data_IF_951846898999
#
_entry.id   IF_951846898999
#
_cell.length_a   1.000
_cell.length_b   1.000
_cell.length_c   1.000
_cell.angle_alpha   90.00
_cell.angle_beta   90.00
_cell.angle_gamma   90.00
#
_symmetry.space_group_name_H-M   'P 1'
#
loop_
_entity.id
_entity.type
_entity.pdbx_description
1 polymer ?
#
# COMPACT_ATOMS: atom_id res chain seq x y z
N UNK A 1 23.49 10.62 0.02
CA UNK A 1 24.34 10.17 1.47
C UNK A 1 23.93 9.17 2.18
N UNK A 2 24.37 8.17 2.21
CA UNK A 2 24.18 6.70 3.15
C UNK A 2 24.22 7.44 4.99
N UNK A 3 22.85 7.56 6.03
CA UNK A 3 23.05 7.78 7.19
C UNK A 3 24.06 7.39 7.81
N UNK A 4 24.77 7.29 8.33
CA UNK A 4 26.11 6.71 9.22
C UNK A 4 25.48 6.17 10.61
N UNK A 5 24.74 4.87 10.08
CA UNK A 5 24.50 3.78 11.25
C UNK A 5 25.58 3.93 12.79
N UNK A 6 25.06 4.43 13.67
CA UNK A 6 25.92 4.98 14.94
C UNK A 6 25.97 3.65 15.87
N UNK A 7 27.86 3.37 16.13
CA UNK A 7 27.85 2.50 17.02
C UNK A 7 27.30 2.57 18.10
N UNK A 8 26.76 1.81 19.08
CA UNK A 8 26.35 1.81 20.57
C UNK A 8 24.94 1.65 20.43
N UNK A 9 24.04 1.62 21.50
CA UNK A 9 23.05 1.92 22.29
C UNK A 9 22.87 3.15 22.11
N UNK A 10 21.66 3.46 22.05
CA UNK A 10 21.05 4.95 21.94
C UNK A 10 19.84 5.19 23.13
N UNK A 11 19.50 5.89 23.53
CA UNK A 11 18.39 6.77 24.22
C UNK A 11 17.42 7.40 23.89
N UNK A 12 16.48 7.02 23.28
CA UNK A 12 15.62 8.10 22.00
C UNK A 12 14.81 8.80 22.56
N UNK A 13 14.47 10.17 22.82
CA UNK A 13 13.71 11.13 23.59
C UNK A 13 12.25 11.27 22.62
N UNK A 14 11.10 10.80 22.68
CA UNK A 14 10.03 10.97 21.77
C UNK A 14 9.39 12.37 21.92
N UNK A 15 9.05 12.80 20.96
CA UNK A 15 8.26 13.41 20.71
C UNK A 15 6.62 13.39 20.22
N UNK A 16 5.70 13.98 20.97
CA UNK A 16 4.38 13.50 21.11
C UNK A 16 3.70 13.56 19.79
N UNK A 17 4.56 14.45 18.55
CA UNK A 17 3.93 14.47 16.91
C UNK A 17 4.49 13.09 16.50
N UNK A 18 5.16 12.40 17.19
CA UNK A 18 5.94 11.10 16.59
C UNK A 18 4.95 9.83 16.64
N UNK A 19 4.19 10.10 18.13
CA UNK A 19 3.27 9.17 18.29
C UNK A 19 1.89 9.41 17.97
N UNK A 20 1.65 10.85 17.77
CA UNK A 20 0.39 10.95 17.28
C UNK A 20 0.04 10.34 15.15
N UNK A 21 1.19 10.90 14.90
CA UNK A 21 1.24 10.26 13.26
C UNK A 21 1.43 8.91 13.27
N UNK A 22 2.35 8.16 14.01
CA UNK A 22 2.13 6.96 13.95
C UNK A 22 2.68 5.76 15.17
N UNK A 23 1.21 5.46 16.06
CA UNK A 23 1.66 4.68 17.34
C UNK A 23 2.09 3.87 17.45
N UNK A 24 2.80 3.21 15.70
CA UNK A 24 3.33 2.15 16.11
C UNK A 24 5.01 2.42 16.14
N UNK A 25 5.39 3.41 16.24
CA UNK A 25 6.87 3.97 16.37
C UNK A 25 7.64 3.65 17.69
N UNK A 26 6.55 3.07 18.83
CA UNK A 26 7.57 2.89 19.93
C UNK A 26 8.23 1.53 20.02
N UNK A 27 7.65 1.07 18.54
CA UNK A 27 8.32 -0.48 18.28
C UNK A 27 9.36 -0.88 17.15
N UNK A 28 9.88 0.38 16.97
CA UNK A 28 10.61 0.54 15.63
C UNK A 28 12.26 0.80 16.02
N UNK A 29 12.48 0.88 17.66
CA UNK A 29 13.74 1.12 18.10
C UNK A 29 14.46 0.32 18.14
N UNK A 30 14.32 -0.88 17.71
CA UNK A 30 15.18 -2.00 17.68
C UNK A 30 15.81 -2.51 19.43
N UNK A 31 16.77 -2.53 19.13
CA UNK A 31 17.98 -2.60 20.71
C UNK A 31 17.79 -1.65 21.29
N UNK A 32 17.92 -0.10 20.63
CA UNK A 32 17.32 1.05 21.22
C UNK A 32 16.48 1.67 22.60
N UNK A 33 17.30 2.16 23.78
CA UNK A 33 15.97 2.51 24.64
C UNK A 33 15.29 4.12 23.91
N UNK A 34 14.02 3.92 24.71
CA UNK A 34 13.26 4.67 24.54
C UNK A 34 12.55 5.70 25.62
N UNK A 35 12.67 7.17 25.73
CA UNK A 35 12.27 7.85 27.05
C UNK A 35 10.82 8.81 26.53
N UNK A 36 9.97 8.66 27.17
CA UNK A 36 8.32 9.30 27.00
C UNK A 36 8.93 10.29 28.03
N UNK A 37 8.88 11.60 27.43
CA UNK A 37 8.50 12.45 28.71
C UNK A 37 7.20 12.94 28.97
N UNK A 38 6.89 13.46 30.21
CA UNK A 38 5.14 13.20 31.26
C UNK A 38 4.62 14.38 30.08
N UNK A 39 4.79 15.56 29.60
CA UNK A 39 4.28 16.02 28.63
C UNK A 39 4.07 15.76 27.32
N UNK A 40 4.75 14.73 27.02
CA UNK A 40 3.77 13.95 25.46
C UNK A 40 2.80 12.79 25.86
N UNK A 41 2.31 12.43 27.28
CA UNK A 41 1.47 11.78 28.05
C UNK A 41 0.08 12.77 28.29
N UNK A 42 0.51 13.88 28.45
CA UNK A 42 -0.04 15.22 28.74
C UNK A 42 -0.70 15.51 27.12
N UNK A 43 -0.05 15.72 26.27
CA UNK A 43 -0.19 16.12 25.07
C UNK A 43 -1.14 14.89 24.32
N UNK A 44 -0.88 13.41 24.48
CA UNK A 44 -1.46 12.70 24.05
C UNK A 44 -3.12 12.15 24.43
N UNK A 45 -3.35 12.70 25.65
CA UNK A 45 -4.58 12.95 26.53
C UNK A 45 -5.47 14.13 25.76
N UNK A 46 -4.33 15.53 26.07
CA UNK A 46 -5.37 16.57 25.43
C UNK A 46 -5.80 16.66 23.64
N UNK A 47 -5.02 15.52 22.85
CA UNK A 47 -5.21 15.09 20.95
C UNK A 47 -6.43 14.06 21.27
N UNK A 48 -6.48 13.16 22.39
CA UNK A 48 -8.27 12.30 22.53
C UNK A 48 -9.13 12.77 22.26
N UNK A 49 -9.29 14.13 22.01
CA UNK A 49 -10.82 14.68 21.92
C UNK A 49 -11.06 14.84 20.42
N UNK A 50 -12.74 14.85 19.81
CA UNK A 50 -13.01 14.87 18.61
C UNK A 50 -12.73 13.16 17.71
N UNK A 51 -13.19 13.36 16.38
CA UNK A 51 -13.50 12.31 15.54
C UNK A 51 -12.16 12.13 14.63
N UNK A 52 -11.25 13.14 14.63
CA UNK A 52 -9.96 13.07 13.81
C UNK A 52 -8.62 11.85 13.86
N UNK A 53 -8.11 11.33 12.71
CA UNK A 53 -7.03 10.23 12.77
C UNK A 53 -6.16 11.15 14.11
N UNK A 54 -5.69 11.97 14.31
CA UNK A 54 -4.66 12.26 15.09
C UNK A 54 -5.20 12.02 16.54
N UNK A 55 -6.40 12.00 17.07
CA UNK A 55 -7.02 11.65 18.11
C UNK A 55 -7.57 10.09 18.48
N UNK A 56 -7.77 9.48 17.14
CA UNK A 56 -7.47 7.74 16.68
C UNK A 56 -6.23 7.74 17.10
N UNK A 57 -5.52 7.99 16.97
CA UNK A 57 -3.61 7.63 16.70
C UNK A 57 -3.14 7.97 18.33
N UNK A 58 -3.60 8.88 18.94
CA UNK A 58 -3.68 8.84 20.58
C UNK A 58 -3.91 8.04 21.35
N UNK A 59 -5.26 7.99 21.46
CA UNK A 59 -6.23 6.85 21.53
C UNK A 59 -5.53 5.43 21.63
N UNK A 60 -5.13 5.09 20.55
CA UNK A 60 -4.43 3.85 20.03
C UNK A 60 -3.29 3.68 20.79
N UNK A 61 -1.90 5.07 20.88
CA UNK A 61 -0.46 5.23 21.72
C UNK A 61 -0.99 5.07 23.16
N UNK A 62 -2.29 5.42 23.64
CA UNK A 62 -2.71 5.19 24.93
C UNK A 62 -2.81 3.71 25.91
N UNK A 63 -3.50 3.20 25.15
CA UNK A 63 -3.83 2.06 25.18
C UNK A 63 -2.84 1.09 24.64
N UNK A 64 -1.51 1.12 23.65
CA UNK A 64 -0.42 0.66 24.25
C UNK A 64 0.49 0.95 25.24
N UNK A 65 1.19 1.68 25.18
CA UNK A 65 1.32 2.48 26.44
C UNK A 65 0.76 1.85 27.49
N UNK A 66 -0.75 1.87 28.31
CA UNK A 66 -1.19 0.68 29.26
C UNK A 66 -1.35 -0.77 28.78
N UNK A 67 -0.55 -0.91 28.32
CA UNK A 67 -0.63 -2.65 27.93
C UNK A 67 0.74 -3.07 27.92
N UNK A 68 1.74 -2.04 27.94
CA UNK A 68 3.22 -2.65 28.53
C UNK A 68 3.29 -2.27 29.56
N UNK A 69 2.54 -1.38 30.62
CA UNK A 69 2.20 -0.93 31.75
C UNK A 69 1.93 -1.95 32.46
N UNK A 70 0.47 -2.48 32.18
CA UNK A 70 -0.02 -3.63 32.59
C UNK A 70 0.02 -3.69 34.26
N UNK A 71 0.33 -4.76 34.76
CA UNK A 71 0.30 -4.91 36.26
C UNK A 71 1.74 -4.55 36.70
N UNK A 72 2.51 -4.35 35.82
CA UNK A 72 4.12 -4.01 36.22
C UNK A 72 4.04 -2.93 37.50
N UNK A 73 4.64 -3.68 38.62
CA UNK A 73 5.31 -2.56 39.59
C UNK A 73 5.76 -1.43 39.36
N UNK A 74 6.03 -0.39 40.70
CA UNK A 74 6.77 0.56 40.55
C UNK A 74 8.10 0.27 40.23
N UNK A 75 9.24 -0.68 40.58
CA UNK A 75 10.22 -0.89 40.34
C UNK A 75 10.69 -1.57 38.89
N UNK A 76 9.48 -1.91 38.61
CA UNK A 76 10.18 -1.94 37.21
C UNK A 76 9.60 -1.37 35.74
N UNK A 77 8.56 -0.07 36.19
CA UNK A 77 8.33 0.77 35.85
C UNK A 77 9.94 1.64 35.60
N UNK A 78 10.29 2.11 36.86
CA UNK A 78 11.49 2.81 36.73
C UNK A 78 12.71 2.23 36.59
N UNK A 79 12.73 0.84 36.52
CA UNK A 79 13.88 -0.10 36.08
C UNK A 79 13.48 0.27 34.04
N UNK A 80 12.60 0.84 33.92
CA UNK A 80 12.23 0.63 32.15
C UNK A 80 11.40 -0.43 31.92
N UNK A 81 10.38 -1.00 31.30
CA UNK A 81 9.79 -2.04 30.92
C UNK A 81 10.28 -2.31 29.19
N UNK A 82 10.20 -3.91 28.95
CA UNK A 82 10.96 -4.35 27.73
C UNK A 82 10.03 -4.04 26.53
N UNK A 83 10.64 -3.33 25.86
CA UNK A 83 9.92 -3.38 23.73
C UNK A 83 9.42 -4.70 23.73
N UNK A 84 8.30 -5.25 23.06
CA UNK A 84 8.31 -6.40 22.30
C UNK A 84 9.41 -6.42 21.01
N UNK A 85 9.84 -7.59 20.85
CA UNK A 85 10.98 -7.66 19.65
C UNK A 85 10.09 -7.66 18.60
N UNK A 86 10.77 -7.38 17.27
CA UNK A 86 10.17 -8.10 16.05
C UNK A 86 10.85 -8.81 15.46
N UNK A 87 10.84 -10.37 16.38
CA UNK A 87 11.65 -11.69 15.92
C UNK A 87 13.16 -10.96 15.45
N UNK A 88 13.59 -10.47 15.67
CA UNK A 88 14.92 -10.73 15.63
C UNK A 88 15.84 -11.14 16.97
N UNK A 89 17.09 -12.07 16.73
CA UNK A 89 17.73 -12.39 17.37
C UNK A 89 18.75 -12.17 19.04
N UNK A 90 18.33 -9.91 18.93
CA UNK A 90 18.81 -9.37 19.72
C UNK A 90 18.52 -9.08 20.71
N UNK A 91 18.98 -8.41 21.89
CA UNK A 91 18.41 -7.80 23.41
C UNK A 91 17.37 -6.72 23.09
N UNK A 92 16.09 -6.54 22.84
CA UNK A 92 15.20 -5.93 22.65
C UNK A 92 15.71 -3.98 23.86
N UNK A 93 15.30 -3.09 22.82
CA UNK A 93 15.52 -1.93 23.72
C UNK A 93 14.12 -1.98 24.87
N UNK A 94 14.14 -1.17 25.60
CA UNK A 94 13.59 -0.76 26.76
C UNK A 94 12.66 0.69 26.75
N UNK A 95 11.74 0.70 26.92
CA UNK A 95 10.92 2.08 27.47
C UNK A 95 10.81 2.66 28.80
N UNK A 96 11.01 4.07 29.09
CA UNK A 96 11.61 4.63 29.80
C UNK A 96 10.15 5.75 30.30
N UNK A 97 9.68 6.20 31.36
CA UNK A 97 9.06 6.84 31.53
C UNK A 97 9.44 8.23 32.76
N UNK A 98 9.07 9.21 32.02
CA UNK A 98 9.45 10.66 33.09
C UNK A 98 8.78 10.16 34.35
N UNK A 99 10.02 9.48 35.91
CA UNK A 99 9.45 9.22 37.26
C UNK A 99 9.74 10.36 38.36
N UNK A 100 10.57 11.62 37.53
CA UNK A 100 11.30 12.06 38.51
C UNK A 100 10.80 13.40 37.98
N UNK A 101 11.41 14.38 38.59
CA UNK A 101 11.41 15.41 38.18
C UNK A 101 12.81 15.93 37.85
N UNK A 102 13.58 15.85 36.31
CA UNK A 102 14.31 15.26 35.21
C UNK A 102 14.42 16.68 34.39
N UNK A 103 14.07 18.08 35.34
CA UNK A 103 14.15 19.34 34.39
C UNK A 103 15.59 20.24 34.94
N UNK A 104 16.22 20.42 33.22
CA UNK A 104 17.44 21.30 33.53
C UNK A 104 16.61 22.99 33.01
N UNK A 105 17.05 23.65 33.11
CA UNK A 105 16.87 25.39 32.81
C UNK A 105 17.33 25.63 31.48
N UNK A 106 16.41 25.89 30.34
CA UNK A 106 16.57 26.05 29.13
C UNK A 106 16.52 27.62 29.01
N UNK A 107 17.48 28.24 28.14
CA UNK A 107 17.29 29.58 28.48
C UNK A 107 15.79 30.26 28.13
N UNK A 108 15.39 31.34 28.92
CA UNK A 108 14.07 31.83 29.14
C UNK A 108 13.76 32.63 27.84
N UNK A 109 15.04 32.79 26.81
CA UNK A 109 14.72 33.80 25.55
C UNK A 109 14.44 32.81 24.46
N UNK A 110 13.96 31.53 24.58
CA UNK A 110 14.09 30.39 23.37
C UNK A 110 12.21 30.60 23.13
N UNK A 111 11.63 31.00 22.08
CA UNK A 111 10.79 31.15 21.43
C UNK A 111 9.92 29.83 21.35
N UNK A 112 8.45 29.48 21.36
CA UNK A 112 7.76 28.55 21.72
C UNK A 112 6.87 28.08 22.74
N UNK A 113 6.19 27.09 22.33
CA UNK A 113 5.04 26.61 23.58
C UNK A 113 5.90 25.49 24.38
N UNK A 114 5.23 25.70 26.02
CA UNK A 114 5.89 25.23 27.36
C UNK A 114 6.09 23.93 27.16
N UNK A 115 5.23 22.98 25.98
CA UNK A 115 5.82 21.63 25.65
C UNK A 115 7.06 21.39 25.05
N UNK A 116 7.03 21.95 23.80
CA UNK A 116 8.11 21.90 23.36
C UNK A 116 9.65 22.00 24.18
N UNK A 117 9.69 23.40 25.17
CA UNK A 117 10.83 23.63 25.82
C UNK A 117 10.88 22.61 26.74
N UNK A 118 9.67 21.87 28.02
CA UNK A 118 9.64 20.82 28.31
C UNK A 118 10.50 19.11 27.91
N UNK A 119 10.20 19.28 26.73
CA UNK A 119 11.10 17.71 25.63
C UNK A 119 12.34 18.28 25.67
N UNK A 120 12.79 19.17 25.36
CA UNK A 120 14.25 19.85 24.92
C UNK A 120 14.78 19.93 26.76
N UNK A 121 14.10 19.72 28.02
CA UNK A 121 14.79 20.43 28.97
C UNK A 121 14.80 19.14 29.87
N UNK A 122 14.19 17.77 29.54
CA UNK A 122 14.05 16.35 29.74
C UNK A 122 15.54 15.72 28.73
N UNK A 123 15.24 16.45 28.01
CA UNK A 123 16.34 15.45 27.25
C UNK A 123 18.03 16.08 27.19
N UNK A 124 18.44 17.45 27.85
CA UNK A 124 19.63 17.97 28.58
C UNK A 124 19.74 17.11 29.63
N UNK A 125 18.69 17.52 30.56
CA UNK A 125 18.93 16.42 31.71
C UNK A 125 19.12 15.36 31.77
N UNK A 126 18.64 13.88 30.94
CA UNK A 126 19.19 12.73 30.21
C UNK A 126 20.50 13.10 29.46
N UNK A 127 20.95 13.82 29.28
CA UNK A 127 22.13 14.22 28.67
C UNK A 127 22.84 13.77 29.21
N UNK A 128 22.66 14.94 30.45
CA UNK A 128 23.98 14.82 31.65
C UNK A 128 23.89 13.81 32.53
N UNK A 129 22.70 13.14 32.90
CA UNK A 129 22.35 12.35 33.47
C UNK A 129 23.63 10.32 33.01
N UNK A 130 23.90 10.18 31.51
CA UNK A 130 23.64 9.48 31.09
C UNK A 130 24.85 9.69 29.88
N UNK A 131 25.94 10.72 30.52
CA UNK A 131 27.16 10.58 29.79
C UNK A 131 27.62 9.66 28.48
N UNK A 132 27.93 8.35 29.17
CA UNK A 132 28.09 7.22 28.54
C UNK A 132 26.87 6.71 26.99
N UNK A 133 25.63 7.51 27.28
CA UNK A 133 25.00 7.03 26.19
C UNK A 133 24.31 8.19 25.60
N UNK A 134 24.46 8.10 24.46
CA UNK A 134 23.87 8.90 23.26
C UNK A 134 22.53 9.19 22.72
N UNK A 135 22.06 10.06 24.07
CA UNK A 135 20.72 10.90 23.77
C UNK A 135 20.50 11.80 22.40
N UNK A 136 18.94 10.94 22.11
CA UNK A 136 18.81 11.99 20.20
C UNK A 136 17.25 12.01 20.73
N UNK A 137 16.77 12.95 20.66
CA UNK A 137 15.58 13.69 20.08
C UNK A 137 14.86 13.29 19.03
N UNK A 138 13.65 12.71 18.94
CA UNK A 138 13.09 12.10 17.83
C UNK A 138 11.79 13.10 17.64
N UNK A 139 11.81 13.36 16.47
CA UNK A 139 10.49 14.44 16.14
C UNK A 139 10.10 14.83 14.72
N UNK A 140 8.81 14.64 14.42
CA UNK A 140 8.64 15.09 13.20
C UNK A 140 8.71 16.76 12.89
N UNK A 141 8.80 17.54 13.87
CA UNK A 141 8.58 19.34 13.62
C UNK A 141 10.37 19.75 13.59
N UNK A 142 10.19 20.38 12.30
CA UNK A 142 11.84 20.89 11.97
C UNK A 142 11.93 21.81 13.28
N UNK A 143 11.30 22.70 13.63
CA UNK A 143 11.69 23.84 14.76
C UNK A 143 11.91 23.42 15.76
N UNK A 144 11.25 22.13 16.57
CA UNK A 144 12.25 21.38 17.37
C UNK A 144 13.38 20.98 17.18
N UNK A 145 13.43 20.27 16.39
CA UNK A 145 14.75 19.76 16.11
C UNK A 145 16.03 20.80 15.59
N UNK A 146 15.30 22.05 14.92
CA UNK A 146 16.45 22.86 15.26
C UNK A 146 17.07 23.54 16.67
N UNK A 147 16.28 23.52 17.51
CA UNK A 147 16.01 24.21 18.98
C UNK A 147 17.17 23.62 19.48
N UNK A 148 16.47 22.01 19.70
CA UNK A 148 17.57 20.41 19.79
C UNK A 148 19.22 20.69 19.46
N UNK A 149 19.33 21.02 18.44
CA UNK A 149 20.64 21.41 17.35
C UNK A 149 21.67 23.00 17.98
N UNK A 150 20.48 23.28 18.42
CA UNK A 150 21.06 25.03 18.77
C UNK A 150 21.51 24.69 20.63
N UNK A 151 20.94 23.69 21.10
CA UNK A 151 20.95 23.42 22.58
C UNK A 151 22.06 22.57 22.70
N UNK A 152 22.53 21.74 21.58
CA UNK A 152 23.72 20.61 21.99
C UNK A 152 23.36 19.00 21.65
N UNK A 153 22.02 19.25 21.80
CA UNK A 153 21.08 17.83 21.49
C UNK A 153 21.07 17.56 20.53
N UNK A 154 21.46 16.10 20.26
CA UNK A 154 21.69 15.46 18.39
C UNK A 154 20.24 15.24 18.58
N UNK A 155 19.35 16.28 17.06
CA UNK A 155 17.96 15.56 16.47
C UNK A 155 17.29 14.92 15.39
N UNK A 156 17.18 14.07 15.69
CA UNK A 156 16.82 13.31 14.09
C UNK A 156 15.18 13.64 13.81
N UNK A 157 14.91 13.47 12.08
CA UNK A 157 13.92 13.60 12.02
C UNK A 157 12.86 11.83 12.24
N UNK A 158 11.81 11.72 12.80
CA UNK A 158 11.20 10.56 12.49
C UNK A 158 11.28 9.99 11.17
N UNK A 159 11.95 10.02 10.55
CA UNK A 159 11.37 9.52 9.48
C UNK A 159 10.90 8.11 9.52
N UNK A 160 9.79 7.81 8.59
CA UNK A 160 9.23 6.13 8.73
C UNK A 160 9.88 5.05 8.18
N UNK A 161 11.29 5.75 8.39
CA UNK A 161 12.42 4.47 7.72
C UNK A 161 12.88 3.49 8.67
N UNK A 162 11.91 2.84 9.10
CA UNK A 162 11.63 1.47 9.28
C UNK A 162 10.65 0.72 8.68
N UNK A 163 9.39 1.27 8.64
CA UNK A 163 8.53 0.46 7.88
C UNK A 163 8.69 0.79 5.84
N UNK A 164 9.68 -0.09 5.22
CA UNK A 164 9.69 0.49 3.54
C UNK A 164 10.27 1.81 3.21
N UNK A 165 11.78 1.48 3.48
CA UNK A 165 12.96 2.16 2.99
C UNK A 165 13.24 1.72 1.36
N UNK A 166 11.83 1.37 1.36
CA UNK A 166 11.40 1.69 -0.48
C UNK A 166 10.36 0.90 -1.08
N UNK A 167 10.02 2.12 -1.96
CA UNK A 167 8.85 1.76 -2.94
C UNK A 167 9.14 0.59 -3.89
N UNK A 168 10.47 0.14 -3.75
CA UNK A 168 11.00 -1.03 -4.37
C UNK A 168 11.35 -2.05 -3.71
N UNK A 169 10.24 -2.54 -1.96
CA UNK A 169 10.48 -3.29 -1.35
C UNK A 169 8.83 -3.83 -1.18
N UNK A 170 8.12 -2.69 -1.81
CA UNK A 170 6.32 -3.26 -2.12
C UNK A 170 6.55 -4.72 -2.81
N UNK A 171 5.87 -5.19 -2.25
CA UNK A 171 5.68 -6.64 -3.19
C UNK A 171 5.49 -6.24 -4.43
N UNK A 172 5.97 -6.99 -5.70
CA UNK A 172 5.89 -6.62 -6.72
C UNK A 172 4.87 -7.58 -8.03
N UNK A 173 4.83 -8.52 -6.42
CA UNK A 173 3.66 -9.56 -7.64
C UNK A 173 4.62 -10.64 -9.04
N UNK A 174 6.01 -10.36 -8.59
CA UNK A 174 6.84 -11.01 -10.04
C UNK A 174 8.30 -11.88 -8.94
N UNK A 175 8.45 -12.75 -9.19
CA UNK A 175 10.11 -13.43 -9.17
C UNK A 175 10.49 -14.07 -10.07
N UNK A 176 11.86 -14.19 -10.12
CA UNK A 176 12.66 -15.27 -11.34
C UNK A 176 12.55 -16.32 -10.68
N UNK A 177 11.43 -17.51 -11.95
CA UNK A 177 11.91 -18.80 -11.81
C UNK A 177 13.41 -19.48 -11.68
N UNK A 178 13.62 -20.36 -10.70
CA UNK A 178 14.94 -21.18 -9.99
C UNK A 178 14.74 -22.02 -11.47
N UNK A 179 16.13 -21.83 -11.81
CA UNK A 179 16.67 -22.46 -12.71
C UNK A 179 16.33 -24.55 -13.00
N UNK A 180 16.14 -24.62 -11.56
CA UNK A 180 15.72 -25.79 -11.12
C UNK A 180 14.35 -26.29 -10.94
N UNK A 181 13.68 -25.56 -11.19
CA UNK A 181 12.15 -26.02 -11.50
C UNK A 181 11.75 -25.60 -12.88
N UNK A 182 12.85 -25.06 -13.88
CA UNK A 182 12.51 -24.60 -15.41
C UNK A 182 12.79 -26.40 -16.01
N UNK A 183 13.70 -27.38 -15.80
CA UNK A 183 13.66 -28.31 -16.41
C UNK A 183 12.26 -29.21 -16.38
N UNK A 184 11.77 -28.98 -15.01
CA UNK A 184 10.76 -29.88 -14.46
C UNK A 184 9.78 -28.93 -15.41
N UNK A 185 9.34 -27.76 -15.89
CA UNK A 185 8.17 -27.58 -16.63
C UNK A 185 8.37 -28.29 -18.37
N UNK A 186 9.53 -28.66 -18.34
CA UNK A 186 10.08 -28.97 -19.74
C UNK A 186 9.72 -30.59 -19.84
N UNK A 187 9.28 -31.37 -18.64
CA UNK A 187 9.12 -33.11 -18.40
C UNK A 187 7.88 -33.20 -18.85
N UNK A 188 7.20 -33.77 -19.45
CA UNK A 188 5.91 -34.25 -19.74
C UNK A 188 5.54 -35.61 -18.25
N UNK A 189 5.93 -35.69 -17.78
CA UNK A 189 5.55 -36.86 -16.59
C UNK A 189 5.26 -36.37 -15.37
N UNK A 190 5.64 -34.40 -15.27
CA UNK A 190 5.45 -33.50 -13.93
C UNK A 190 3.97 -33.26 -14.28
N UNK A 191 3.37 -32.97 -15.40
CA UNK A 191 2.04 -32.36 -15.75
C UNK A 191 1.16 -32.81 -15.37
N UNK A 192 0.18 -32.29 -15.05
CA UNK A 192 -1.66 -33.12 -14.73
C UNK A 192 -2.43 -31.82 -15.18
N UNK A 193 -3.50 -32.19 -15.94
CA UNK A 193 -4.42 -31.68 -16.48
C UNK A 193 -5.58 -31.05 -15.03
N UNK A 194 -6.15 -29.96 -15.06
CA UNK A 194 -7.95 -30.25 -13.96
C UNK A 194 -8.44 -28.79 -14.82
N UNK A 195 -9.73 -29.01 -15.08
CA UNK A 195 -10.42 -28.20 -15.58
C UNK A 195 -9.98 -26.98 -17.14
N UNK A 196 -9.38 -27.61 -17.56
CA UNK A 196 -8.94 -27.24 -18.80
C UNK A 196 -7.18 -26.58 -18.20
N UNK A 197 -7.34 -26.34 -17.34
CA UNK A 197 -5.34 -25.77 -16.82
C UNK A 197 -4.56 -26.51 -16.79
N UNK A 198 -3.24 -26.65 -17.05
CA UNK A 198 -2.32 -27.64 -17.13
C UNK A 198 -1.18 -26.98 -15.63
N UNK A 199 -1.01 -27.91 -14.56
CA UNK A 199 -0.31 -28.06 -13.12
C UNK A 199 0.85 -28.53 -13.73
N UNK A 200 2.05 -28.30 -12.80
CA UNK A 200 3.02 -28.96 -12.50
C UNK A 200 3.74 -28.64 -11.08
N UNK A 201 3.75 -29.75 -10.81
CA UNK A 201 3.86 -29.76 -9.28
C UNK A 201 4.67 -29.45 -8.75
N UNK A 202 4.71 -28.38 -7.10
CA UNK A 202 6.20 -28.11 -6.48
C UNK A 202 6.24 -28.52 -5.21
N UNK A 203 7.48 -28.98 -4.58
CA UNK A 203 7.59 -29.21 -3.43
C UNK A 203 7.38 -28.15 -2.38
N UNK A 204 7.12 -28.48 -0.82
CA UNK A 204 6.79 -27.47 0.08
C UNK A 204 7.75 -26.74 0.41
N UNK A 205 9.15 -27.23 -0.14
CA UNK A 205 10.40 -26.07 0.50
C UNK A 205 10.43 -25.14 -0.55
N UNK A 206 10.22 -25.96 -1.94
CA UNK A 206 10.77 -24.64 -2.72
C UNK A 206 9.54 -23.39 -3.03
N UNK A 207 8.26 -24.02 -2.79
CA UNK A 207 7.05 -23.14 -2.72
C UNK A 207 6.97 -22.01 -1.09
N UNK A 208 7.72 -22.22 -0.26
CA UNK A 208 8.15 -21.32 1.23
C UNK A 208 8.39 -19.84 0.40
N UNK A 209 9.48 -19.58 -0.62
CA UNK A 209 9.30 -18.22 -1.59
C UNK A 209 8.68 -17.71 -2.24
N UNK A 210 7.47 -18.24 -2.22
CA UNK A 210 6.43 -17.54 -3.11
C UNK A 210 5.06 -17.73 -2.47
N UNK A 211 4.20 -16.24 -2.46
CA UNK A 211 3.07 -16.27 -2.31
C UNK A 211 1.80 -17.00 -3.16
N UNK A 212 0.31 -16.92 -2.86
CA UNK A 212 -0.15 -17.78 -4.12
C UNK A 212 -0.48 -16.65 -4.55
N UNK A 213 -0.49 -17.14 -6.59
CA UNK A 213 -0.29 -16.46 -7.43
C UNK A 213 0.35 -15.36 -8.06
N UNK A 214 1.37 -15.26 -7.48
CA UNK A 214 3.11 -14.97 -7.74
C UNK A 214 3.18 -15.20 -9.08
N UNK A 215 3.61 -14.32 -9.71
CA UNK A 215 4.22 -14.13 -10.71
C UNK A 215 5.43 -14.47 -11.50
N UNK A 216 5.75 -15.84 -11.76
CA UNK A 216 7.25 -16.49 -11.77
C UNK A 216 7.95 -15.96 -13.80
N UNK A 217 8.98 -15.77 -13.78
CA UNK A 217 9.59 -15.63 -15.23
C UNK A 217 10.54 -16.02 -15.10
N UNK A 218 11.12 -16.46 -16.57
CA UNK A 218 12.56 -16.89 -16.92
C UNK A 218 13.19 -15.57 -16.94
N UNK A 219 14.69 -15.49 -17.23
CA UNK A 219 15.11 -14.14 -17.93
C UNK A 219 15.42 -14.62 -19.05
N UNK A 220 15.19 -13.55 -20.04
CA UNK A 220 15.33 -13.83 -21.47
C UNK A 220 14.34 -14.84 -21.71
N UNK A 221 13.23 -15.31 -22.07
CA UNK A 221 12.06 -16.46 -22.24
C UNK A 221 11.51 -15.91 -21.56
N UNK A 222 9.50 -15.35 -22.41
CA UNK A 222 8.62 -15.11 -21.99
C UNK A 222 7.76 -16.44 -22.24
N UNK A 223 8.22 -17.71 -22.95
CA UNK A 223 7.53 -18.65 -23.41
C UNK A 223 7.18 -19.88 -21.91
N UNK A 224 8.16 -19.35 -20.99
CA UNK A 224 8.06 -20.34 -19.91
C UNK A 224 7.72 -19.37 -18.33
N UNK A 225 6.95 -18.35 -18.54
CA UNK A 225 6.06 -17.71 -17.84
C UNK A 225 5.20 -18.21 -17.17
N UNK A 226 5.03 -18.39 -15.98
CA UNK A 226 3.90 -19.38 -14.76
C UNK A 226 3.52 -18.69 -13.85
N UNK A 227 1.98 -18.75 -13.28
CA UNK A 227 1.99 -18.37 -12.02
C UNK A 227 1.88 -19.42 -11.14
N UNK A 228 2.17 -19.32 -9.81
CA UNK A 228 2.77 -19.81 -8.43
C UNK A 228 1.03 -20.29 -8.06
N UNK A 229 0.52 -21.63 -7.71
CA UNK A 229 -0.94 -21.72 -7.10
C UNK A 229 -0.64 -22.40 -5.96
N UNK A 230 -1.57 -22.09 -4.79
CA UNK A 230 -1.56 -22.50 -3.98
C UNK A 230 -3.16 -23.64 -3.99
N UNK A 231 -3.30 -24.61 -4.34
CA UNK A 231 -4.69 -25.61 -5.32
C UNK A 231 -5.42 -25.82 -3.42
N UNK A 232 -4.73 -25.80 -1.99
CA UNK A 232 -5.50 -26.17 -0.67
C UNK A 232 -4.91 -27.54 -0.80
N UNK A 233 -6.55 -28.48 -0.82
CA UNK A 233 -5.67 -29.76 -0.51
C UNK A 233 -5.23 -30.38 -1.96
N UNK A 234 -5.49 -29.96 -3.12
CA UNK A 234 -4.42 -30.51 -4.11
C UNK A 234 -2.95 -30.11 -4.40
N UNK A 235 -2.48 -29.60 -3.02
CA UNK A 235 -1.35 -29.23 -3.11
C UNK A 235 -0.60 -27.38 -3.60
N UNK A 236 0.43 -27.67 -4.31
CA UNK A 236 1.50 -26.56 -4.54
C UNK A 236 1.52 -27.00 -5.64
N UNK A 237 1.61 -26.00 -6.91
CA UNK A 237 1.92 -25.97 -8.62
C UNK A 237 2.36 -24.62 -9.04
N UNK A 238 2.84 -24.52 -10.21
CA UNK A 238 2.84 -23.82 -11.13
C UNK A 238 2.33 -24.13 -12.47
N UNK A 239 1.16 -23.42 -13.09
CA UNK A 239 0.26 -23.03 -14.08
C UNK A 239 1.36 -22.06 -14.81
N UNK A 240 1.21 -22.54 -16.21
CA UNK A 240 1.71 -21.82 -17.49
C UNK A 240 0.94 -20.70 -17.77
N UNK A 241 1.44 -19.70 -17.53
CA UNK A 241 0.58 -18.18 -18.46
C UNK A 241 -0.27 -18.07 -19.63
N UNK A 242 -1.17 -17.79 -19.93
CA UNK A 242 -2.04 -17.80 -21.42
C UNK A 242 -1.29 -16.77 -21.94
N UNK A 243 -0.89 -16.64 -22.63
CA UNK A 243 -0.10 -15.70 -23.64
C UNK A 243 -1.15 -14.75 -25.12
N UNK A 244 -1.24 -13.58 -23.96
CA UNK A 244 -2.16 -12.36 -24.44
C UNK A 244 -1.42 -11.80 -25.15
N UNK A 245 0.11 -11.86 -25.69
CA UNK A 245 0.72 -10.82 -26.87
C UNK A 245 0.22 -10.72 -28.11
N UNK A 246 1.62 -10.04 -28.80
CA UNK A 246 1.00 -9.83 -30.30
C UNK A 246 0.16 -10.70 -31.18
N UNK A 247 1.12 -11.99 -30.25
CA UNK A 247 0.69 -13.71 -31.17
C UNK A 247 -0.06 -14.52 -30.75
N UNK A 248 -0.44 -13.90 -29.58
CA UNK A 248 -1.44 -14.30 -28.53
C UNK A 248 -3.10 -14.31 -28.87
N UNK A 249 -3.29 -14.34 -27.73
CA UNK A 249 -4.86 -14.29 -27.40
C UNK A 249 -5.13 -12.56 -27.15
N UNK A 250 -6.02 -11.85 -27.32
CA UNK A 250 -6.60 -10.70 -27.55
C UNK A 250 -8.05 -11.15 -25.91
N UNK A 251 -7.82 -9.58 -25.11
CA UNK A 251 -9.06 -9.79 -24.30
C UNK A 251 -9.95 -8.37 -24.97
N UNK A 252 -10.73 -8.81 -25.55
CA UNK A 252 -11.42 -7.81 -25.66
C UNK A 252 -10.89 -6.75 -27.02
N UNK A 253 -10.03 -7.15 -27.61
CA UNK A 253 -9.50 -6.63 -28.75
C UNK A 253 -7.72 -6.05 -28.36
N UNK A 254 -7.48 -6.38 -27.06
CA UNK A 254 -6.28 -5.64 -26.56
C UNK A 254 -5.68 -6.73 -25.92
N UNK A 255 -4.40 -6.31 -26.79
CA UNK A 255 -2.87 -7.81 -26.89
C UNK A 255 -2.05 -6.74 -25.27
N UNK A 256 -1.50 -7.78 -24.43
CA UNK A 256 -0.26 -7.53 -23.37
C UNK A 256 0.74 -6.74 -24.86
N UNK A 257 1.65 -5.92 -24.66
CA UNK A 257 2.62 -5.33 -24.78
C UNK A 257 4.01 -6.12 -24.41
N UNK A 258 4.09 -6.02 -22.75
CA UNK A 258 5.32 -6.90 -22.18
C UNK A 258 4.61 -7.64 -21.58
N UNK A 259 5.39 -8.56 -20.82
CA UNK A 259 5.25 -9.36 -19.62
C UNK A 259 4.60 -9.13 -18.05
N UNK A 260 4.95 -8.21 -18.34
CA UNK A 260 3.96 -7.17 -16.96
C UNK A 260 2.39 -7.61 -17.22
N UNK A 261 2.17 -6.45 -18.37
CA UNK A 261 0.82 -7.05 -18.96
C UNK A 261 0.10 -8.00 -19.10
N UNK A 262 0.73 -8.84 -19.78
CA UNK A 262 0.63 -10.53 -20.29
C UNK A 262 0.16 -11.32 -18.74
N UNK A 263 0.66 -10.75 -17.18
CA UNK A 263 0.35 -11.59 -15.94
C UNK A 263 -0.62 -10.55 -15.69
N UNK A 264 -0.64 -9.50 -15.73
CA UNK A 264 -1.59 -8.78 -15.40
C UNK A 264 -3.32 -9.27 -15.95
N UNK A 265 -2.85 -9.16 -17.24
CA UNK A 265 -4.61 -10.22 -17.96
C UNK A 265 -4.60 -11.38 -17.45
N UNK A 266 -4.08 -12.23 -17.26
CA UNK A 266 -4.01 -13.70 -16.93
C UNK A 266 -4.45 -13.70 -15.42
N UNK A 267 -3.90 -12.63 -14.72
CA UNK A 267 -5.01 -12.29 -13.24
C UNK A 267 -5.91 -11.55 -12.96
N UNK A 268 -6.45 -11.11 -14.04
CA UNK A 268 -7.90 -10.31 -14.23
C UNK A 268 -8.50 -11.26 -14.77
N UNK A 269 -8.53 -12.23 -15.70
CA UNK A 269 -9.07 -13.03 -16.43
C UNK A 269 -9.17 -14.37 -15.61
N UNK A 270 -8.55 -14.79 -14.40
CA UNK A 270 -9.09 -15.79 -13.56
C UNK A 270 -10.04 -15.83 -12.76
N UNK A 271 -10.85 -16.62 -13.19
CA UNK A 271 -11.91 -17.24 -12.10
C UNK A 271 -11.81 -17.30 -10.31
N UNK A 272 -10.85 -17.54 -10.45
CA UNK A 272 -10.51 -18.03 -8.90
C UNK A 272 -9.94 -16.81 -7.98
N UNK A 273 -9.56 -15.78 -8.38
CA UNK A 273 -9.21 -14.45 -8.06
C UNK A 273 -10.41 -13.87 -7.68
N UNK A 274 -10.99 -13.32 -6.69
CA UNK A 274 -11.76 -12.32 -6.16
C UNK A 274 -11.21 -11.01 -6.34
N UNK A 275 -10.27 -10.81 -5.71
CA UNK A 275 -9.53 -9.34 -5.42
C UNK A 275 -7.94 -9.59 -6.93
N UNK A 276 -7.76 -8.43 -7.25
CA UNK A 276 -6.55 -8.19 -8.44
C UNK A 276 -6.29 -7.25 -7.88
N UNK A 277 -5.04 -6.61 -7.56
CA UNK A 277 -4.90 -5.17 -7.54
C UNK A 277 -3.34 -4.72 -8.73
N UNK A 278 -3.66 -4.03 -9.44
CA UNK A 278 -2.65 -3.76 -10.61
C UNK A 278 -1.99 -2.50 -10.01
N UNK A 279 -0.38 -1.95 -9.48
CA UNK A 279 0.19 -1.28 -9.16
C UNK A 279 0.83 -0.47 -10.58
N UNK A 280 1.12 0.14 -10.77
CA UNK A 280 2.31 1.14 -11.89
C UNK A 280 1.91 2.63 -11.94
N UNK A 281 3.13 2.97 -12.54
CA UNK A 281 3.04 4.37 -13.04
C UNK A 281 2.30 4.77 -13.83
N UNK A 282 2.17 6.04 -14.18
CA UNK A 282 0.74 6.32 -15.22
C UNK A 282 1.34 6.27 -16.95
N UNK A 283 0.79 5.57 -17.73
CA UNK A 283 0.88 5.06 -18.76
C UNK A 283 1.35 3.82 -18.62
N UNK A 284 0.86 3.11 -18.02
CA UNK A 284 1.20 1.37 -17.88
C UNK A 284 0.04 0.58 -18.61
N UNK A 285 -0.71 1.28 -18.89
CA UNK A 285 -2.24 0.41 -18.81
C UNK A 285 -3.52 0.21 -18.15
N UNK A 286 -3.03 -0.09 -16.75
CA UNK A 286 -3.69 -0.27 -15.77
C UNK A 286 -4.89 -0.41 -15.97
N UNK A 287 -5.53 0.99 -15.98
CA UNK A 287 -6.98 1.28 -16.47
C UNK A 287 -7.63 0.17 -17.63
N UNK A 288 -6.79 0.29 -18.96
CA UNK A 288 -6.66 -0.06 -20.14
C UNK A 288 -7.22 -1.55 -20.02
N UNK A 289 -6.28 -2.24 -19.17
CA UNK A 289 -6.42 -3.85 -19.09
C UNK A 289 -7.87 -4.64 -17.93
N UNK A 290 -8.20 -3.48 -16.84
CA UNK A 290 -8.86 -3.71 -15.77
C UNK A 290 -10.50 -3.25 -16.63
N UNK A 291 -10.32 -2.58 -17.76
CA UNK A 291 -11.52 -2.15 -18.53
C UNK A 291 -12.05 -3.37 -19.65
N UNK A 292 -10.72 -3.71 -20.34
CA UNK A 292 -10.92 -5.47 -21.21
C UNK A 292 -10.92 -6.03 -20.58
N UNK A 293 -10.87 -6.27 -19.67
CA UNK A 293 -11.12 -7.87 -19.01
C UNK A 293 -12.47 -7.51 -18.38
N UNK A 294 -12.78 -6.49 -17.83
CA UNK A 294 -14.22 -6.39 -17.12
C UNK A 294 -15.23 -6.37 -18.56
N UNK A 295 -14.94 -5.85 -19.38
CA UNK A 295 -15.90 -6.02 -20.68
C UNK A 295 -15.78 -7.67 -20.96
N UNK A 296 -14.81 -8.04 -21.26
CA UNK A 296 -14.74 -9.67 -22.23
C UNK A 296 -15.46 -10.20 -20.75
N UNK A 297 -15.27 -10.27 -19.56
CA UNK A 297 -16.10 -11.22 -18.38
C UNK A 297 -17.52 -10.59 -18.29
N UNK A 298 -17.91 -9.68 -18.83
CA UNK A 298 -19.07 -8.88 -18.40
C UNK A 298 -19.98 -9.62 -19.39
N UNK A 299 -19.49 -9.27 -20.85
CA UNK A 299 -20.39 -9.44 -22.08
C UNK A 299 -20.48 -10.22 -22.84
N UNK A 300 -18.57 -11.20 -23.09
CA UNK A 300 -18.56 -12.55 -24.07
C UNK A 300 -18.88 -13.06 -22.87
N UNK A 301 -18.03 -13.39 -21.59
CA UNK A 301 -18.36 -14.61 -20.82
C UNK A 301 -19.60 -15.09 -19.82
N UNK A 302 -20.07 -13.35 -19.81
CA UNK A 302 -21.44 -13.51 -19.33
C UNK A 302 -21.11 -13.68 -17.48
N UNK A 303 -20.41 -13.46 -16.96
CA UNK A 303 -20.10 -14.35 -15.65
C UNK A 303 -20.83 -12.87 -14.72
N UNK A 304 -20.16 -11.70 -15.36
CA UNK A 304 -20.50 -10.38 -14.49
C UNK A 304 -21.77 -9.95 -15.08
N UNK A 305 -22.30 -8.92 -14.21
CA UNK A 305 -23.76 -8.54 -14.76
C UNK A 305 -23.48 -7.20 -14.86
N UNK A 306 -21.99 -6.71 -14.51
CA UNK A 306 -22.32 -4.75 -14.79
C UNK A 306 -20.84 -4.71 -14.44
N UNK A 307 -19.78 -3.46 -14.78
CA UNK A 307 -18.98 -3.02 -14.01
C UNK A 307 -19.17 -1.90 -13.54
N UNK A 308 -19.16 -2.05 -12.51
CA UNK A 308 -19.17 -0.56 -11.31
C UNK A 308 -17.63 -0.49 -11.31
N UNK A 309 -17.44 1.39 -11.71
CA UNK A 309 -16.33 2.00 -11.51
C UNK A 309 -16.69 2.80 -10.37
N UNK A 310 -15.37 2.97 -9.42
CA UNK A 310 -15.26 4.49 -8.63
C UNK A 310 -13.52 4.88 -8.96
N UNK A 311 -13.76 5.85 -8.05
CA UNK A 311 -12.44 6.67 -8.05
C UNK A 311 -12.66 7.86 -7.17
N UNK A 312 -11.22 7.64 -6.58
CA UNK A 312 -10.98 8.79 -5.48
C UNK A 312 -11.04 10.25 -5.75
N UNK A 313 -12.51 11.03 -5.70
CA UNK A 313 -12.28 12.59 -5.63
C UNK A 313 -11.18 12.74 -4.26
N UNK A 314 -9.82 13.49 -4.63
CA UNK A 314 -9.16 14.45 -4.41
C UNK A 314 -9.58 15.80 -4.83
N UNK A 315 -10.29 16.77 -4.12
CA UNK A 315 -10.33 18.18 -4.54
C UNK A 315 -9.24 19.06 -4.47
N UNK A 316 -8.92 19.33 -6.14
CA UNK A 316 -7.84 20.12 -6.08
C UNK A 316 -8.15 21.42 -6.38
N UNK A 317 -7.68 22.19 -5.26
CA UNK A 317 -7.78 23.19 -4.62
C UNK A 317 -8.69 23.24 -3.60
N UNK A 318 -9.15 25.09 -3.12
CA UNK A 318 -9.54 25.24 -2.06
C UNK A 318 -11.00 24.70 -2.61
N UNK A 319 -11.52 23.89 -1.36
CA UNK A 319 -12.93 23.33 -1.57
C UNK A 319 -13.60 23.95 -2.43
N UNK A 320 -13.67 23.45 -3.44
CA UNK A 320 -14.80 24.18 -4.39
C UNK A 320 -15.83 23.12 -3.80
N UNK A 321 -16.63 23.91 -2.65
CA UNK A 321 -17.59 23.56 -1.98
C UNK A 321 -19.24 22.47 -3.02
N UNK A 322 -19.24 21.62 -2.42
CA UNK A 322 -20.55 20.75 -3.06
C UNK A 322 -20.81 20.81 -4.67
N UNK A 323 -20.42 20.80 -5.57
CA UNK A 323 -20.38 20.90 -7.19
C UNK A 323 -22.29 20.44 -7.50
N UNK A 324 -23.03 21.47 -7.58
CA UNK A 324 -24.90 21.17 -7.29
C UNK A 324 -24.20 20.42 -8.83
N UNK A 325 -25.42 19.24 -8.48
CA UNK A 325 -25.48 18.31 -9.45
C UNK A 325 -25.87 17.17 -9.38
N UNK A 326 -26.12 15.93 -10.30
CA UNK A 326 -26.47 14.56 -10.50
C UNK A 326 -25.01 14.11 -10.30
N UNK A 327 -24.76 12.72 -9.56
CA UNK A 327 -23.44 12.22 -9.19
C UNK A 327 -22.41 12.04 -10.64
N UNK A 328 -23.47 12.05 -11.55
CA UNK A 328 -22.42 12.05 -12.88
C UNK A 328 -22.00 12.87 -12.94
N UNK A 329 -23.03 14.74 -12.96
CA UNK A 329 -22.30 15.76 -13.21
C UNK A 329 -21.24 16.14 -12.83
N UNK A 330 -21.37 15.21 -11.14
CA UNK A 330 -19.59 15.66 -10.06
C UNK A 330 -19.04 15.03 -10.63
N UNK A 331 -18.63 13.80 -11.11
CA UNK A 331 -18.08 12.74 -11.57
C UNK A 331 -17.28 13.54 -12.92
N UNK A 332 -18.23 14.48 -13.88
CA UNK A 332 -18.07 14.44 -15.33
C UNK A 332 -16.12 14.90 -15.14
N UNK A 333 -15.50 15.84 -14.81
CA UNK A 333 -13.67 15.81 -14.72
C UNK A 333 -13.53 15.15 -14.29
N UNK A 334 -14.01 14.04 -14.28
CA UNK A 334 -12.54 12.48 -13.99
C UNK A 334 -13.02 11.38 -15.08
N UNK A 335 -14.17 11.56 -16.13
CA UNK A 335 -15.03 10.82 -16.67
C UNK A 335 -14.07 10.75 -18.24
N UNK A 336 -13.60 12.11 -18.61
CA UNK A 336 -12.59 11.73 -19.94
C UNK A 336 -11.86 11.05 -19.91
N UNK A 337 -10.71 10.83 -19.21
CA UNK A 337 -9.80 9.81 -19.07
C UNK A 337 -10.31 8.56 -19.24
N UNK A 338 -11.66 7.67 -18.62
CA UNK A 338 -12.29 7.02 -18.90
C UNK A 338 -12.73 7.03 -20.37
N UNK A 339 -13.73 8.03 -20.58
CA UNK A 339 -14.06 7.51 -22.30
C UNK A 339 -12.98 7.83 -23.23
N UNK A 340 -11.73 7.91 -22.94
CA UNK A 340 -10.46 7.94 -23.94
C UNK A 340 -10.26 6.51 -23.89
N UNK A 341 -10.55 5.90 -22.68
CA UNK A 341 -9.99 4.16 -22.96
C UNK A 341 -11.00 3.54 -23.04
N UNK A 342 -12.31 3.83 -23.23
CA UNK A 342 -13.33 3.52 -24.28
C UNK A 342 -13.30 2.73 -25.53
N UNK A 343 -12.43 4.18 -25.97
CA UNK A 343 -12.89 4.67 -27.07
C UNK A 343 -12.28 3.60 -28.22
N UNK A 344 -10.79 3.58 -27.05
CA UNK A 344 -9.73 2.90 -27.78
C UNK A 344 -10.21 1.02 -27.64
N UNK A 345 -11.34 1.16 -26.83
CA UNK A 345 -11.79 -0.54 -26.36
C UNK A 345 -13.19 -0.90 -27.62
N UNK A 346 -13.33 0.99 -28.35
CA UNK A 346 -14.73 0.41 -29.13
C UNK A 346 -14.10 0.23 -30.61
N UNK A 347 -12.93 1.01 -30.58
CA UNK A 347 -12.21 0.99 -32.15
C UNK A 347 -11.86 -0.22 -32.77
N UNK A 348 -12.05 -1.09 -32.13
CA UNK A 348 -11.84 -3.05 -32.26
C UNK A 348 -12.76 -3.00 -33.05
N UNK A 349 -14.16 -2.37 -33.01
CA UNK A 349 -14.80 -2.89 -33.60
C UNK A 349 -15.50 -2.64 -35.52
N UNK A 350 -15.43 -3.76 -36.11
CA UNK A 350 -14.90 -3.40 -37.72
C UNK A 350 -16.38 -2.95 -38.43
N UNK A 351 -17.47 -2.95 -37.78
CA UNK A 351 -19.10 -1.80 -38.33
C UNK A 351 -18.78 -0.51 -38.19
N UNK A 352 -19.31 -0.20 -39.65
CA UNK A 352 -19.25 1.59 -39.40
C UNK A 352 -19.90 2.02 -38.24
N UNK A 353 -20.01 3.41 -39.04
CA UNK A 353 -20.41 4.50 -37.52
C UNK A 353 -21.87 3.92 -37.23
N UNK A 354 -22.79 3.53 -37.76
CA UNK A 354 -23.94 2.79 -36.72
C UNK A 354 -23.18 1.92 -36.06
N UNK A 355 -22.42 0.80 -36.44
CA UNK A 355 -22.12 -0.05 -35.17
C UNK A 355 -21.39 0.12 -34.29
N UNK A 356 -20.47 1.19 -34.35
CA UNK A 356 -20.12 1.84 -33.48
C UNK A 356 -21.03 2.58 -32.63
N UNK A 357 -22.45 3.00 -32.72
CA UNK A 357 -22.98 4.07 -31.65
C UNK A 357 -23.52 2.86 -30.48
N UNK A 358 -24.09 1.94 -31.97
CA UNK A 358 -24.88 0.75 -30.98
C UNK A 358 -24.18 -0.23 -30.18
N UNK A 359 -22.63 -0.11 -30.14
CA UNK A 359 -21.72 -0.71 -29.27
C UNK A 359 -21.41 -0.31 -28.26
N UNK A 360 -21.11 1.55 -28.35
CA UNK A 360 -20.68 2.38 -27.49
C UNK A 360 -21.83 2.75 -26.28
N UNK A 361 -23.33 2.50 -26.55
CA UNK A 361 -24.77 2.59 -26.08
C UNK A 361 -24.61 1.32 -24.90
N UNK A 362 -24.60 0.07 -25.39
CA UNK A 362 -24.10 -0.87 -24.96
C UNK A 362 -23.35 -0.88 -23.72
N UNK A 363 -21.80 -0.52 -24.03
CA UNK A 363 -20.99 -0.07 -23.03
C UNK A 363 -21.34 0.27 -21.83
N UNK A 364 -21.90 1.61 -22.13
CA UNK A 364 -22.44 2.63 -21.64
C UNK A 364 -23.57 2.17 -20.37
N UNK A 365 -24.57 1.05 -21.18
CA UNK A 365 -25.67 0.40 -20.54
C UNK A 365 -24.74 -0.58 -18.92
N UNK A 366 -23.98 -0.74 -19.12
CA UNK A 366 -22.96 -2.11 -18.24
C UNK A 366 -21.78 -1.40 -17.35
N UNK A 367 -21.33 -0.40 -17.99
CA UNK A 367 -20.22 0.35 -17.24
C UNK A 367 -21.13 1.35 -16.20
N UNK A 368 -21.32 1.36 -14.84
CA UNK A 368 -21.32 2.00 -13.95
C UNK A 368 -20.57 2.81 -13.21
N UNK A 369 -20.47 4.61 -13.26
CA UNK A 369 -19.74 5.27 -12.50
C UNK A 369 -20.47 5.70 -11.26
N UNK A 370 -20.17 5.07 -9.83
CA UNK A 370 -20.15 5.20 -8.64
C UNK A 370 -19.12 6.46 -8.08
N UNK A 371 -19.77 6.58 -6.98
CA UNK A 371 -18.72 8.10 -5.75
C UNK A 371 -18.57 6.66 -5.12
N UNK A 372 -17.35 7.03 -4.24
CA UNK A 372 -17.08 6.36 -2.65
C UNK A 372 -18.52 6.01 -2.09
N UNK A 373 -19.36 7.03 -2.17
CA UNK A 373 -20.83 7.69 -0.87
C UNK A 373 -21.40 6.63 -0.98
N UNK A 374 -21.56 6.36 -2.37
CA UNK A 374 -22.97 5.66 -3.13
C UNK A 374 -22.49 4.12 -2.81
N UNK A 375 -21.54 3.55 -2.53
CA UNK A 375 -21.01 2.41 -2.45
C UNK A 375 -21.47 1.64 -0.95
N UNK A 376 -21.75 2.79 -0.21
CA UNK A 376 -21.90 2.64 1.70
C UNK A 376 -23.00 2.01 1.74
N UNK A 377 -23.11 0.98 2.67
CA UNK A 377 -24.21 0.10 2.72
C UNK A 377 -24.91 -0.60 1.64
N UNK A 378 -24.15 -1.18 0.19
CA UNK A 378 -25.05 -1.87 -0.48
C UNK A 378 -23.78 -3.23 -0.32
N UNK A 379 -24.11 -3.86 -1.13
CA UNK A 379 -23.63 -5.68 -1.50
C UNK A 379 -23.99 -5.32 -2.86
N UNK A 380 -22.58 -5.86 -3.44
CA UNK A 380 -22.72 -5.95 -5.12
C UNK A 380 -22.64 -7.32 -4.92
N UNK A 381 -23.37 -7.88 -5.70
CA UNK A 381 -23.21 -9.36 -6.05
C UNK A 381 -23.12 -9.44 -7.78
N UNK A 382 -22.05 -10.69 -8.09
CA UNK A 382 -22.12 -10.54 -9.41
C UNK A 382 -21.24 -9.71 -10.40
N UNK A 383 -20.93 -8.61 -10.07
CA UNK A 383 -19.88 -7.77 -10.37
C UNK A 383 -18.82 -7.72 -10.66
N UNK A 384 -18.43 -7.09 -11.44
CA UNK A 384 -17.06 -6.29 -11.99
C UNK A 384 -16.48 -5.19 -11.06
N UNK A 385 -16.11 -5.00 -9.75
CA UNK A 385 -16.02 -3.76 -9.69
C UNK A 385 -14.29 -3.24 -9.64
N UNK A 386 -14.17 -1.84 -10.25
CA UNK A 386 -12.98 -1.05 -10.47
C UNK A 386 -13.33 -0.16 -9.40
N UNK A 387 -12.37 -0.07 -8.64
CA UNK A 387 -11.52 1.16 -7.62
C UNK A 387 -10.17 1.68 -8.43
N UNK A 388 -10.68 2.75 -8.92
CA UNK A 388 -9.28 3.66 -9.78
C UNK A 388 -8.35 4.60 -8.72
N UNK A 389 -7.72 4.72 -8.42
CA UNK A 389 -6.66 5.80 -8.32
C UNK A 389 -6.83 5.75 -6.57
N UNK A 390 -6.58 4.20 -6.37
CA UNK A 390 -6.97 3.69 -5.04
C UNK A 390 -5.40 3.92 -4.15
N UNK A 391 -4.77 4.60 -4.80
CA UNK A 391 -3.27 5.02 -3.62
C UNK A 391 -4.28 6.09 -2.74
N UNK A 392 -4.95 7.14 -3.03
CA UNK A 392 -5.73 8.39 -2.31
C UNK A 392 -6.98 7.87 -1.58
N UNK A 393 -6.91 6.71 -1.43
CA UNK A 393 -7.71 5.93 -0.19
C UNK A 393 -7.18 5.39 0.94
N UNK A 394 -7.94 6.07 1.84
CA UNK A 394 -7.07 5.53 3.50
C UNK A 394 -7.52 3.79 3.71
N UNK A 395 -7.01 3.50 4.44
CA UNK A 395 -7.35 2.17 4.96
C UNK A 395 -8.71 1.88 5.32
N UNK A 396 -9.76 2.99 5.95
CA UNK A 396 -11.02 2.55 6.32
C UNK A 396 -11.72 2.63 5.28
N UNK A 397 -11.53 3.35 4.30
CA UNK A 397 -12.45 3.84 2.77
C UNK A 397 -11.90 2.55 2.31
N UNK A 398 -10.95 1.81 1.88
CA UNK A 398 -10.39 0.63 0.89
C UNK A 398 -11.68 -0.61 1.86
N UNK A 399 -11.13 -0.69 3.37
CA UNK A 399 -11.66 -1.79 3.90
C UNK A 399 -13.18 -1.53 3.86
N UNK A 400 -14.08 -0.69 3.88
CA UNK A 400 -15.49 -0.10 3.72
C UNK A 400 -16.11 -0.79 2.21
N UNK A 401 -15.36 -0.28 1.01
CA UNK A 401 -15.48 -0.91 0.01
C UNK A 401 -15.59 -2.27 -0.57
N UNK A 402 -13.99 -2.78 -0.08
CA UNK A 402 -13.72 -4.15 -0.74
C UNK A 402 -14.81 -5.03 0.59
N UNK A 403 -15.54 -4.59 1.50
CA UNK A 403 -16.64 -5.31 2.22
C UNK A 403 -18.07 -5.31 1.80
N UNK A 404 -18.19 -4.92 0.61
CA UNK A 404 -19.24 -4.87 -0.04
C UNK A 404 -19.10 -5.93 -1.18
N UNK A 405 -18.30 -6.52 -1.39
CA UNK A 405 -18.33 -7.42 -2.00
C UNK A 405 -19.30 -8.52 -1.49
N UNK A 406 -20.01 -9.35 -2.43
CA UNK A 406 -20.92 -10.35 -2.04
C UNK A 406 -20.57 -11.48 -3.03
N UNK A 407 -21.21 -12.20 -2.90
CA UNK A 407 -20.83 -13.76 -3.42
C UNK A 407 -20.68 -13.17 -5.64
N UNK A 408 -19.52 -13.99 -5.95
CA UNK A 408 -19.08 -13.92 -7.23
C UNK A 408 -18.86 -12.40 -8.10
N UNK A 409 -18.79 -11.75 -7.09
CA UNK A 409 -18.15 -10.27 -7.01
C UNK A 409 -16.50 -10.71 -7.15
N UNK A 410 -15.85 -9.81 -7.93
CA UNK A 410 -14.36 -9.62 -8.69
C UNK A 410 -14.73 -7.71 -8.08
N UNK A 411 -13.04 -7.61 -6.99
CA UNK A 411 -12.58 -6.58 -7.10
C UNK A 411 -11.20 -6.15 -8.09
N UNK A 412 -11.14 -5.10 -8.55
CA UNK A 412 -9.57 -4.56 -9.33
C UNK A 412 -9.53 -3.37 -8.43
N UNK A 413 -8.46 -3.54 -7.71
CA UNK A 413 -7.93 -2.14 -7.61
C UNK A 413 -6.83 -1.71 -8.32
N UNK A 414 -6.78 -0.22 -8.82
CA UNK A 414 -5.38 0.20 -9.38
C UNK A 414 -5.44 1.65 -9.14
N UNK A 415 -3.75 1.97 -9.17
CA UNK A 415 -2.91 2.93 -8.44
C UNK A 415 -1.79 3.13 -8.72
N UNK A 416 -1.50 4.28 -8.34
CA UNK A 416 0.41 4.52 -8.68
C UNK A 416 0.38 5.01 -7.11
N UNK A 417 0.97 4.82 -6.85
CA UNK A 417 2.04 4.93 -4.98
C UNK A 417 2.74 6.05 -4.99
N UNK A 418 3.24 6.30 -6.49
CA UNK A 418 4.43 7.58 -6.60
C UNK A 418 3.21 8.59 -6.72
N UNK A 419 2.13 8.59 -7.34
CA UNK A 419 1.05 9.74 -7.27
C UNK A 419 -0.20 10.15 -6.33
N UNK A 420 0.35 9.77 -4.65
CA UNK A 420 -0.49 10.44 -3.80
C UNK A 420 -1.13 11.98 -4.09
N UNK A 421 -2.20 12.34 -3.82
CA UNK A 421 -2.49 13.54 -4.83
C UNK A 421 -2.76 14.04 -2.99
N UNK A 422 -3.16 13.53 -2.00
CA UNK A 422 -3.41 14.10 -0.92
C UNK A 422 -2.23 14.10 -0.28
N UNK A 423 -2.54 15.55 0.81
CA UNK A 423 -1.21 15.45 1.89
C UNK A 423 -1.65 14.59 3.38
N UNK A 424 -2.21 14.08 3.23
CA UNK A 424 -2.81 13.29 4.65
C UNK A 424 -2.36 11.49 4.30
N UNK A 425 -2.33 11.14 3.26
CA UNK A 425 -1.60 10.30 2.88
C UNK A 425 0.45 10.00 2.58
N UNK A 426 0.89 8.80 2.48
CA UNK A 426 2.00 8.76 2.18
C UNK A 426 1.60 7.31 1.99
N UNK A 427 3.30 6.52 0.70
CA UNK A 427 3.37 5.56 0.74
C UNK A 427 2.95 4.16 1.48
N UNK A 428 3.22 5.01 2.56
CA UNK A 428 3.09 3.35 4.09
C UNK A 428 1.45 3.62 4.65
N UNK A 429 1.00 5.12 4.53
CA UNK A 429 -0.34 5.03 4.79
C UNK A 429 -1.47 4.80 4.19
N UNK A 430 -0.74 4.72 2.78
CA UNK A 430 -2.53 4.40 1.95
C UNK A 430 -2.95 3.06 1.92
N UNK A 431 -4.31 2.67 1.63
CA UNK A 431 -5.03 2.35 2.01
C UNK A 431 -4.90 1.06 0.98
N UNK A 432 -4.40 1.37 -0.43
CA UNK A 432 -3.60 0.96 -1.43
C UNK A 432 -2.68 -0.40 -0.99
N UNK A 433 -2.04 0.11 -0.41
CA UNK A 433 -0.48 -0.10 0.26
C UNK A 433 -1.16 -1.45 1.36
N UNK A 434 -1.61 -0.89 2.02
CA UNK A 434 -2.20 -1.93 2.90
C UNK A 434 -2.94 -3.37 2.68
N UNK A 435 -3.75 -3.11 1.53
CA UNK A 435 -4.69 -4.43 0.59
C UNK A 435 -3.64 -4.64 0.22
N UNK A 436 -2.87 -4.71 -0.07
CA UNK A 436 -1.67 -5.56 -1.52
C UNK A 436 -1.02 -6.38 -0.54
N UNK A 437 -0.25 -5.91 1.00
CA UNK A 437 0.17 -6.54 2.24
C UNK A 437 -0.86 -7.59 2.67
N UNK A 438 -2.02 -6.93 2.81
CA UNK A 438 -2.96 -8.17 3.54
C UNK A 438 -3.39 -9.26 2.42
N UNK A 439 -3.23 -8.90 1.29
CA UNK A 439 -4.06 -9.69 0.65
C UNK A 439 -3.00 -10.54 -0.12
N UNK A 440 -1.79 -10.42 0.02
CA UNK A 440 -0.67 -11.23 -0.65
C UNK A 440 -0.64 -12.69 -0.03
N UNK A 441 -1.18 -13.03 1.36
CA UNK A 441 -0.91 -14.39 1.52
C UNK A 441 -2.46 -15.24 1.12
N UNK A 442 -3.13 -14.22 0.62
CA UNK A 442 -4.88 -15.25 0.35
C UNK A 442 -4.61 -15.67 -1.16
N UNK A 443 -5.40 -17.31 -1.02
CA UNK A 443 -5.08 -17.83 -2.39
C UNK A 443 -6.03 -17.20 -3.86
N UNK A 444 -6.83 -16.82 -3.20
CA UNK A 444 -7.91 -15.94 -4.15
C UNK A 444 -7.72 -14.08 -4.41
N UNK A 445 -6.37 -13.83 -3.95
CA UNK A 445 -5.87 -12.92 -3.90
C UNK A 445 -4.89 -12.55 -5.34
N UNK A 446 -4.47 -11.81 -6.38
CA UNK A 446 -3.61 -11.34 -7.11
C UNK A 446 -2.93 -10.04 -7.10
N UNK A 447 -1.62 -9.67 -6.96
CA UNK A 447 -1.07 -8.58 -7.35
C UNK A 447 -0.17 -8.42 -8.73
N UNK A 448 -0.07 -7.40 -9.05
CA UNK A 448 1.20 -7.03 -9.85
C UNK A 448 1.21 -6.02 -9.85
N UNK A 449 2.48 -5.47 -10.22
CA UNK A 449 3.45 -4.16 -10.78
C UNK A 449 3.61 -4.18 -11.59
N UNK A 450 3.31 -2.88 -12.48
CA UNK A 450 3.85 -2.29 -14.10
C UNK A 450 4.75 -1.48 -14.32
N UNK A 451 6.02 -1.90 -14.10
CA UNK A 451 7.03 -0.89 -13.77
C UNK A 451 7.50 0.00 -14.94
N UNK A 452 7.14 -0.70 -16.55
CA UNK A 452 7.20 -0.31 -17.90
C UNK A 452 6.18 -0.04 -18.53
N UNK A 453 5.92 1.44 -18.85
CA UNK A 453 4.76 2.05 -19.81
C UNK A 453 5.56 1.96 -20.69
N UNK A 454 4.87 2.17 -21.83
CA UNK A 454 5.08 1.71 -23.57
C UNK A 454 4.85 3.23 -23.33
N UNK A 455 5.95 4.05 -23.20
CA UNK A 455 6.04 5.66 -23.64
C UNK A 455 6.01 6.19 -24.60
N UNK A 456 5.55 7.53 -25.05
CA UNK A 456 6.12 8.44 -26.45
C UNK A 456 7.69 8.55 -25.87
N UNK A 457 8.56 8.75 -26.83
CA UNK A 457 10.03 9.17 -26.64
C UNK A 457 10.01 10.19 -26.04
N UNK A 458 8.75 11.47 -26.46
CA UNK A 458 8.78 12.85 -25.45
C UNK A 458 8.85 12.36 -23.49
N UNK A 459 8.11 11.33 -23.51
CA UNK A 459 7.57 11.07 -22.08
C UNK A 459 8.96 10.66 -21.19
N UNK A 460 9.54 9.07 -22.17
CA UNK A 460 10.87 9.07 -21.73
C UNK A 460 11.59 10.68 -21.26
N UNK A 461 12.33 11.37 -22.10
CA UNK A 461 12.97 12.11 -22.06
C UNK A 461 12.54 13.14 -20.91
N UNK A 462 10.95 13.57 -21.02
CA UNK A 462 10.57 14.13 -19.87
C UNK A 462 10.77 13.63 -18.72
N UNK A 463 10.78 12.28 -18.19
CA UNK A 463 10.78 11.48 -16.76
C UNK A 463 11.94 11.74 -16.11
N UNK A 464 13.33 11.93 -17.69
CA UNK A 464 14.55 11.82 -17.23
C UNK A 464 15.33 12.94 -16.96
N UNK A 465 14.45 14.10 -17.36
CA UNK A 465 15.01 15.23 -17.19
C UNK A 465 14.24 16.47 -16.37
N UNK A 466 13.27 15.80 -16.14
CA UNK A 466 11.94 16.73 -14.63
C UNK A 466 11.90 15.71 -13.71
N UNK A 467 12.77 14.46 -13.49
CA UNK A 467 12.31 14.32 -12.28
C UNK A 467 13.54 14.48 -11.35
#
# INVERSE_FOLDING_TARGET
>A
MRKRKLPGRHLFVLDTNVLMHDPSAIFRFQEHDIFVPMVVLEELDAAKKGLSEVARNARHVSRLLDSLIGEAGQDSINAGLPLPSGGGNGNPGRIYFQTEDVSHAVPTSLPGGNSDNSILSVAIALQEAHPDTSTVLVSKDINLRIKARVLGIRAEDYLDDMVLDDASLLYNGMAELPRSLLDRLTSEPAKWQQSGRTYVKVDKAQARQWAPNQCLYVPDSRNLDVIFRDLGEHGLAIEPVKDFTENGNTVWGIHARNREQNFALNLLMDPELDFVSLLGTAGTGKTLLALAAGLAQTLEDKRFREIVMTRATVPVGDDIGFLPGTEEEKMAPWMGALMDNLEVLTDTDTGGDWGRAATNDLLHSRIKIRSLNYMRGRTFLNRYVIIDEAQNLTRKQMTTLITRAGPGTKIVCIGNIAQIDTPYLSETTSGFTYVVDGFKPWRHGGHITLLRGERSRLVDFAAEQLA
#
